data_IF_392623195852
#
_entry.id   IF_392623195852
#
_cell.length_a   1.000
_cell.length_b   1.000
_cell.length_c   1.000
_cell.angle_alpha   90.00
_cell.angle_beta   90.00
_cell.angle_gamma   90.00
#
_symmetry.space_group_name_H-M   'P 1'
#
loop_
_entity.id
_entity.type
_entity.pdbx_description
1 polymer ?
#
# COMPACT_ATOMS: atom_id res chain seq x y z
N UNK A 1 43.20 25.46 31.63
CA UNK A 1 42.00 25.20 30.89
C UNK A 1 40.87 25.78 30.16
N UNK A 2 41.20 25.65 28.70
CA UNK A 2 40.49 26.77 27.64
C UNK A 2 39.29 26.44 27.65
N UNK A 3 38.04 27.43 28.63
CA UNK A 3 37.01 26.90 28.64
C UNK A 3 36.30 27.87 27.05
N UNK A 4 35.65 27.34 26.32
CA UNK A 4 35.68 27.92 25.19
C UNK A 4 34.25 27.89 24.96
N UNK A 5 32.82 29.18 25.12
CA UNK A 5 32.56 29.17 24.90
C UNK A 5 31.41 29.16 23.80
N UNK A 6 30.42 28.77 23.34
CA UNK A 6 29.63 29.57 22.07
C UNK A 6 29.55 30.31 21.25
N UNK A 7 29.31 30.46 20.22
CA UNK A 7 29.89 31.62 19.86
C UNK A 7 28.69 32.84 20.42
N UNK A 8 29.68 34.30 21.21
CA UNK A 8 28.25 35.68 21.22
C UNK A 8 27.76 35.38 23.08
N UNK A 9 28.32 34.31 23.58
CA UNK A 9 28.52 34.46 25.23
C UNK A 9 30.04 34.92 25.42
N UNK A 10 29.66 35.79 26.58
CA UNK A 10 30.79 36.48 27.08
C UNK A 10 30.84 36.84 28.83
N UNK A 11 31.90 36.50 29.65
CA UNK A 11 32.08 36.14 30.89
C UNK A 11 32.28 37.65 31.21
N UNK A 12 31.68 38.74 32.01
CA UNK A 12 31.95 40.06 32.53
C UNK A 12 32.75 39.38 33.89
N UNK A 13 33.88 39.72 34.03
CA UNK A 13 34.65 39.86 35.36
C UNK A 13 35.87 39.78 35.31
N UNK A 14 36.97 40.32 35.93
CA UNK A 14 38.06 40.31 36.40
C UNK A 14 38.71 38.89 36.14
N UNK A 15 39.60 38.55 34.88
CA UNK A 15 40.12 37.30 35.03
C UNK A 15 40.85 37.13 36.50
N UNK A 16 40.76 35.75 37.14
CA UNK A 16 41.81 35.18 38.24
C UNK A 16 42.99 35.40 38.40
N UNK A 17 43.98 36.12 38.94
CA UNK A 17 45.16 36.47 39.15
C UNK A 17 45.66 35.53 38.78
N UNK A 18 46.48 35.16 37.86
CA UNK A 18 47.77 34.33 37.43
C UNK A 18 48.71 33.69 38.05
N UNK A 19 48.64 34.02 39.56
CA UNK A 19 49.61 33.93 40.77
C UNK A 19 49.57 32.66 41.40
N UNK A 20 50.73 31.85 41.49
CA UNK A 20 50.81 30.18 41.74
C UNK A 20 50.22 30.30 43.18
N UNK A 21 49.12 29.77 43.89
CA UNK A 21 48.94 29.76 45.05
C UNK A 21 49.22 28.66 46.24
N UNK A 22 49.96 27.85 46.56
CA UNK A 22 49.53 27.16 47.42
C UNK A 22 48.54 26.80 48.50
N UNK A 23 47.47 26.18 47.44
CA UNK A 23 46.00 25.74 48.24
C UNK A 23 45.90 24.85 49.11
N UNK A 24 45.77 24.44 50.10
CA UNK A 24 45.36 23.48 50.95
C UNK A 24 44.46 22.07 50.65
N UNK A 25 45.27 21.02 50.54
CA UNK A 25 44.30 19.96 50.06
C UNK A 25 42.85 19.95 50.42
N UNK A 26 41.79 19.91 49.67
CA UNK A 26 40.05 19.51 49.78
C UNK A 26 39.68 21.21 50.20
N UNK A 27 40.45 22.09 49.15
CA UNK A 27 39.60 23.58 49.40
C UNK A 27 38.56 23.43 48.61
N UNK A 28 37.60 23.78 49.23
CA UNK A 28 36.23 24.40 48.47
C UNK A 28 36.23 25.97 48.31
N UNK A 29 36.46 26.84 47.28
CA UNK A 29 36.49 28.03 46.93
C UNK A 29 34.78 27.69 45.91
N UNK A 30 33.48 28.11 46.41
CA UNK A 30 32.51 28.92 45.69
C UNK A 30 32.79 30.16 44.76
N UNK A 31 32.75 30.13 43.65
CA UNK A 31 32.82 31.11 42.54
C UNK A 31 31.72 31.28 41.61
N UNK A 32 31.25 32.63 41.62
CA UNK A 32 30.16 33.31 40.93
C UNK A 32 30.44 34.10 40.43
N UNK A 33 30.12 33.97 38.67
CA UNK A 33 30.30 34.81 37.81
C UNK A 33 28.99 34.92 36.68
N UNK A 34 28.98 36.56 36.49
CA UNK A 34 27.78 36.60 35.36
C UNK A 34 28.21 36.41 33.89
N UNK A 35 27.65 35.41 33.44
CA UNK A 35 27.55 35.00 32.15
C UNK A 35 26.65 35.72 31.29
N UNK A 36 26.97 36.45 30.58
CA UNK A 36 25.81 37.02 29.66
C UNK A 36 25.60 35.88 28.21
N UNK A 37 24.62 35.38 27.88
CA UNK A 37 24.42 33.90 26.97
C UNK A 37 23.31 34.47 26.22
N UNK A 38 23.54 34.35 25.17
CA UNK A 38 22.51 34.20 23.71
C UNK A 38 22.63 32.46 23.45
N UNK A 39 22.78 31.50 23.98
CA UNK A 39 22.68 30.39 23.24
C UNK A 39 21.72 30.04 23.85
N UNK A 40 20.70 29.34 22.87
CA UNK A 40 19.12 28.96 23.13
C UNK A 40 20.05 27.52 23.75
N UNK A 41 18.94 27.06 24.98
CA UNK A 41 19.23 26.09 26.37
C UNK A 41 17.35 24.82 25.85
N UNK A 42 17.78 24.54 25.87
CA UNK A 42 16.38 23.39 25.40
C UNK A 42 16.33 22.17 26.31
N UNK A 43 15.52 21.59 27.33
CA UNK A 43 15.10 20.73 28.04
C UNK A 43 13.86 19.97 27.35
N UNK A 44 14.55 18.68 27.30
CA UNK A 44 13.25 17.49 26.75
C UNK A 44 13.11 16.71 27.67
N UNK A 45 11.22 16.01 27.42
CA UNK A 45 11.03 14.90 28.04
C UNK A 45 11.28 14.21 26.86
N UNK A 46 11.79 12.92 27.05
CA UNK A 46 11.54 12.21 25.97
C UNK A 46 10.63 10.71 26.43
N UNK A 47 9.60 9.88 25.25
CA UNK A 47 9.21 9.20 25.52
C UNK A 47 9.42 8.08 24.30
N UNK A 48 10.03 6.98 24.65
CA UNK A 48 10.37 5.94 23.56
C UNK A 48 9.75 4.82 23.47
N UNK A 49 8.89 4.43 23.11
CA UNK A 49 8.16 2.80 22.44
C UNK A 49 8.75 2.26 20.89
N UNK A 50 9.42 1.14 22.00
CA UNK A 50 10.46 0.12 21.03
C UNK A 50 9.56 -1.16 20.80
N UNK A 51 8.95 -1.12 19.76
CA UNK A 51 8.38 -2.73 19.55
C UNK A 51 9.19 -3.83 18.92
N UNK A 52 9.59 -5.04 19.30
CA UNK A 52 10.32 -5.73 18.81
C UNK A 52 9.96 -7.07 17.74
N UNK A 53 9.60 -6.64 16.61
CA UNK A 53 8.86 -7.56 15.78
C UNK A 53 9.77 -9.08 15.37
N UNK A 54 8.84 -10.17 15.60
CA UNK A 54 9.44 -11.67 15.20
C UNK A 54 9.98 -11.47 13.69
N UNK A 55 9.74 -10.63 12.77
CA UNK A 55 10.14 -10.38 11.31
C UNK A 55 11.14 -10.04 11.29
N UNK A 56 11.78 -9.16 12.43
CA UNK A 56 13.37 -8.77 12.09
C UNK A 56 13.15 -6.98 12.08
N UNK A 57 12.32 -6.54 12.47
CA UNK A 57 11.65 -5.44 12.61
C UNK A 57 11.52 -4.51 13.97
N UNK A 58 12.44 -3.13 13.96
CA UNK A 58 12.28 -2.90 15.32
C UNK A 58 11.54 -1.40 14.74
N UNK A 59 10.22 -1.42 15.41
CA UNK A 59 9.16 0.00 15.23
C UNK A 59 9.17 1.39 16.79
N UNK A 60 9.87 2.15 16.20
CA UNK A 60 9.98 3.15 17.00
C UNK A 60 8.85 4.13 17.12
N UNK A 61 8.22 4.32 18.43
CA UNK A 61 7.40 5.33 18.67
C UNK A 61 7.68 6.71 19.33
N UNK A 62 8.21 7.75 18.97
CA UNK A 62 9.18 9.24 19.92
C UNK A 62 8.09 9.69 20.17
N UNK A 63 7.20 10.19 21.47
CA UNK A 63 7.12 11.13 21.94
C UNK A 63 8.17 12.07 22.62
N UNK A 64 8.39 13.29 21.93
CA UNK A 64 9.44 14.52 22.81
C UNK A 64 8.45 15.91 23.12
N UNK A 65 8.50 16.13 24.44
CA UNK A 65 8.26 17.47 24.95
C UNK A 65 9.61 18.12 25.19
N UNK A 66 9.47 19.46 24.30
CA UNK A 66 11.07 19.64 24.53
C UNK A 66 10.38 21.30 25.29
N UNK A 67 11.30 21.93 26.05
CA UNK A 67 11.19 23.78 26.62
C UNK A 67 11.79 24.44 26.45
N UNK A 68 11.64 25.68 26.02
CA UNK A 68 12.77 26.93 26.17
C UNK A 68 13.20 27.36 27.16
N UNK A 69 14.33 26.83 28.22
CA UNK A 69 14.59 27.74 29.31
C UNK A 69 15.76 28.51 29.56
N UNK A 70 16.09 28.31 28.01
CA UNK A 70 17.42 29.60 27.82
C UNK A 70 16.98 31.01 26.82
N UNK A 71 17.94 31.53 27.33
CA UNK A 71 17.88 33.43 26.94
C UNK A 71 17.25 33.59 25.42
N UNK A 72 17.70 32.54 24.44
CA UNK A 72 17.48 32.91 22.97
C UNK A 72 16.64 31.88 22.42
N UNK A 73 15.96 32.73 21.06
CA UNK A 73 15.00 32.05 20.50
C UNK A 73 16.33 30.37 19.79
N UNK A 74 15.21 29.25 19.45
CA UNK A 74 15.57 28.19 18.32
C UNK A 74 14.90 28.29 17.32
N UNK A 75 15.53 27.53 16.19
CA UNK A 75 14.93 27.60 15.00
C UNK A 75 14.69 26.56 14.41
N UNK A 76 16.01 25.45 14.98
CA UNK A 76 15.73 23.72 14.40
C UNK A 76 16.22 23.03 15.71
N UNK A 77 15.67 22.35 15.73
CA UNK A 77 16.60 20.97 16.95
C UNK A 77 17.09 19.64 15.72
N UNK A 78 18.58 19.57 16.02
CA UNK A 78 19.02 18.25 15.05
C UNK A 78 18.63 16.63 15.69
N UNK A 79 18.15 15.92 15.22
CA UNK A 79 17.94 14.22 15.48
C UNK A 79 17.97 13.79 14.54
N UNK A 80 19.42 12.70 15.47
CA UNK A 80 20.19 11.72 14.01
C UNK A 80 19.44 10.31 14.68
N UNK A 81 18.79 9.68 13.04
CA UNK A 81 18.35 8.34 13.20
C UNK A 81 19.51 6.90 12.86
N UNK A 82 19.35 6.21 13.81
CA UNK A 82 20.39 5.04 13.33
C UNK A 82 20.36 4.86 11.91
N UNK A 83 21.62 4.26 11.19
CA UNK A 83 21.14 3.62 10.09
C UNK A 83 20.58 2.55 9.98
N UNK A 84 19.94 2.07 8.92
CA UNK A 84 18.61 0.99 8.72
C UNK A 84 17.48 1.50 9.08
N UNK A 85 17.32 2.47 8.90
CA UNK A 85 15.62 3.43 9.42
C UNK A 85 15.15 3.74 8.07
N UNK A 86 13.58 3.46 8.30
CA UNK A 86 13.38 3.21 6.78
C UNK A 86 11.30 3.84 7.56
N UNK A 87 10.70 4.36 6.45
CA UNK A 87 9.13 5.08 6.92
C UNK A 87 9.06 5.96 8.17
N UNK A 88 10.39 6.57 8.10
CA UNK A 88 10.24 7.88 8.88
C UNK A 88 8.78 8.92 9.05
N UNK A 89 8.49 9.27 9.73
CA UNK A 89 7.69 10.07 9.95
C UNK A 89 7.49 11.30 10.94
N UNK A 90 7.15 12.50 11.21
CA UNK A 90 7.45 13.26 12.13
C UNK A 90 6.04 14.43 11.87
N UNK A 91 5.75 14.50 13.09
CA UNK A 91 3.86 15.19 12.66
C UNK A 91 4.23 15.68 14.58
N UNK A 92 3.25 16.32 14.50
CA UNK A 92 2.33 17.17 16.16
C UNK A 92 0.51 16.86 15.94
N UNK A 93 0.18 17.63 16.68
CA UNK A 93 -1.06 17.27 16.87
C UNK A 93 -1.74 17.80 15.57
N UNK A 94 -1.35 18.88 14.86
CA UNK A 94 -2.13 19.71 13.95
C UNK A 94 -1.90 18.63 12.52
N UNK A 95 -0.81 18.15 12.39
CA UNK A 95 -0.23 16.85 11.20
C UNK A 95 0.49 16.99 10.50
N UNK A 96 1.75 16.73 9.94
CA UNK A 96 2.68 16.53 9.69
C UNK A 96 3.62 17.54 9.34
N UNK A 97 5.10 17.26 9.86
CA UNK A 97 6.08 18.74 10.00
C UNK A 97 6.32 17.99 8.58
N UNK A 98 6.29 19.02 7.41
CA UNK A 98 6.60 18.66 6.00
C UNK A 98 8.29 19.04 5.56
N UNK A 99 8.03 20.45 6.29
CA UNK A 99 9.82 20.78 5.93
C UNK A 99 11.01 20.04 6.78
N UNK A 100 10.38 19.53 8.13
CA UNK A 100 11.26 18.58 8.73
C UNK A 100 11.65 17.36 8.23
N UNK A 101 10.95 17.08 6.76
CA UNK A 101 11.51 15.72 6.26
C UNK A 101 12.16 15.75 5.73
N UNK A 102 13.04 14.42 5.62
CA UNK A 102 14.11 14.08 4.80
C UNK A 102 14.12 14.54 3.31
N UNK A 103 14.91 15.37 2.45
CA UNK A 103 14.46 15.93 1.30
C UNK A 103 15.67 15.14 0.11
N UNK A 104 15.02 13.78 -0.48
CA UNK A 104 15.65 13.17 -1.31
C UNK A 104 15.85 11.92 -1.02
N UNK A 105 16.73 10.84 -1.62
CA UNK A 105 16.33 9.61 -1.85
C UNK A 105 17.60 8.93 -0.36
N UNK A 106 16.71 8.50 0.47
CA UNK A 106 17.47 8.14 2.04
C UNK A 106 18.10 6.49 1.56
N UNK A 107 19.69 7.09 1.93
CA UNK A 107 20.36 5.58 2.17
C UNK A 107 20.26 4.77 3.29
N UNK A 108 19.69 3.58 2.82
CA UNK A 108 18.66 2.71 3.81
C UNK A 108 20.25 2.30 5.29
N UNK A 109 21.87 2.76 4.15
CA UNK A 109 22.47 1.88 5.23
C UNK A 109 23.49 3.17 5.96
N UNK A 110 22.65 4.30 6.41
CA UNK A 110 23.43 5.73 6.31
C UNK A 110 22.21 6.05 7.71
N UNK A 111 23.46 6.88 8.61
CA UNK A 111 22.66 7.70 9.58
C UNK A 111 21.39 8.77 9.25
N UNK A 112 20.34 9.06 9.46
CA UNK A 112 19.82 10.23 8.60
C UNK A 112 19.63 11.13 9.87
N UNK A 113 20.44 12.39 9.37
CA UNK A 113 20.14 13.65 10.19
C UNK A 113 19.48 13.79 9.86
N UNK A 114 18.31 14.49 10.81
CA UNK A 114 17.14 15.46 9.88
C UNK A 114 16.96 16.44 11.28
N UNK A 115 16.34 17.95 10.64
CA UNK A 115 16.18 18.84 11.48
C UNK A 115 15.41 19.18 11.57
N UNK A 116 14.41 19.28 12.38
CA UNK A 116 13.25 19.52 12.88
C UNK A 116 13.31 21.19 13.13
N UNK A 117 12.76 21.28 12.15
CA UNK A 117 12.77 23.20 11.20
C UNK A 117 11.24 23.78 11.90
N UNK A 118 11.19 24.66 13.06
CA UNK A 118 10.32 24.94 13.74
C UNK A 118 9.93 26.13 12.98
N UNK A 119 10.75 26.80 12.54
CA UNK A 119 10.54 28.23 11.51
C UNK A 119 9.57 28.04 10.63
N UNK A 120 9.79 27.22 9.95
CA UNK A 120 9.09 26.45 8.23
C UNK A 120 7.70 25.96 8.96
N UNK A 121 7.82 24.95 9.81
CA UNK A 121 6.50 24.30 10.05
C UNK A 121 5.44 24.87 11.13
N UNK A 122 5.91 25.61 11.78
CA UNK A 122 4.80 25.76 12.67
C UNK A 122 4.98 27.23 13.42
N UNK A 123 5.94 28.34 13.49
CA UNK A 123 6.44 29.59 14.00
C UNK A 123 6.29 30.77 13.42
N UNK A 124 6.85 30.57 11.99
CA UNK A 124 7.25 31.43 10.92
C UNK A 124 8.82 32.01 11.54
N UNK A 125 8.97 33.54 11.49
CA UNK A 125 10.40 34.03 11.41
C UNK A 125 10.67 34.24 13.28
N UNK A 126 9.36 33.84 14.02
CA UNK A 126 9.23 34.12 15.20
C UNK A 126 10.06 32.90 15.57
N UNK A 127 10.34 32.21 15.58
CA UNK A 127 11.05 30.76 15.75
C UNK A 127 10.35 29.94 17.52
N UNK A 128 11.20 29.60 18.12
CA UNK A 128 11.11 28.94 19.66
C UNK A 128 11.87 29.77 20.50
N UNK A 129 10.78 30.69 20.70
CA UNK A 129 11.44 31.69 21.90
C UNK A 129 10.74 31.12 23.27
N UNK A 130 12.18 31.43 24.50
CA UNK A 130 11.91 31.54 25.45
C UNK A 130 10.90 31.56 26.38
N UNK A 131 10.75 30.24 27.05
CA UNK A 131 9.13 30.05 27.53
C UNK A 131 8.03 29.33 26.72
N UNK A 132 8.57 28.97 25.78
CA UNK A 132 7.65 27.88 24.41
C UNK A 132 7.85 26.56 24.76
N UNK A 133 7.13 25.82 24.94
CA UNK A 133 6.63 24.29 24.96
C UNK A 133 6.18 24.24 23.91
N UNK A 134 6.68 22.92 23.56
CA UNK A 134 6.37 22.07 22.15
C UNK A 134 6.14 20.80 22.20
N UNK A 135 5.45 19.65 21.51
CA UNK A 135 5.62 18.29 21.89
C UNK A 135 5.16 17.88 20.34
N UNK A 136 6.14 16.84 20.19
CA UNK A 136 5.71 16.07 18.37
C UNK A 136 5.99 14.94 18.41
N UNK A 137 6.07 14.59 17.65
CA UNK A 137 6.19 12.81 17.30
C UNK A 137 6.71 12.40 16.30
N UNK A 138 7.73 11.32 16.84
CA UNK A 138 8.25 10.77 15.30
C UNK A 138 8.03 9.20 15.57
N UNK A 139 8.11 8.63 14.44
CA UNK A 139 7.88 7.69 14.03
C UNK A 139 8.68 6.85 13.22
N UNK A 140 9.26 5.76 12.86
CA UNK A 140 9.91 4.95 12.21
C UNK A 140 10.40 3.92 12.24
N UNK A 141 11.23 2.89 11.05
CA UNK A 141 11.32 1.20 11.22
C UNK A 141 12.57 0.99 11.33
N UNK A 142 13.17 0.84 12.29
CA UNK A 142 14.93 -0.02 11.96
C UNK A 142 15.06 -1.61 11.87
N UNK A 143 15.57 -1.92 10.96
CA UNK A 143 15.76 -3.26 10.26
C UNK A 143 16.72 -4.22 11.62
N UNK A 144 15.99 -4.91 12.55
CA UNK A 144 16.81 -5.84 13.61
C UNK A 144 17.93 -6.27 13.43
N UNK A 145 18.14 -6.97 12.54
CA UNK A 145 19.10 -8.01 12.00
C UNK A 145 20.55 -6.59 11.95
N UNK A 146 20.94 -5.48 11.89
CA UNK A 146 21.59 -5.15 11.79
C UNK A 146 22.67 -4.88 12.98
N UNK A 147 21.52 -5.04 13.94
CA UNK A 147 22.05 -4.58 15.61
C UNK A 147 21.84 -5.47 16.48
N UNK A 148 21.79 -6.85 15.79
CA UNK A 148 21.56 -7.88 16.56
C UNK A 148 22.63 -9.02 15.85
N UNK A 149 23.38 -10.06 16.97
CA UNK A 149 24.18 -10.41 17.14
C UNK A 149 23.67 -11.96 17.39
N UNK A 150 23.97 -13.22 17.01
CA UNK A 150 23.38 -14.95 17.33
C UNK A 150 24.22 -15.40 18.46
N UNK A 151 23.24 -15.19 19.59
CA UNK A 151 23.85 -16.04 20.62
C UNK A 151 23.19 -17.33 21.31
N UNK A 152 23.75 -18.28 21.92
CA UNK A 152 23.28 -19.62 22.09
C UNK A 152 21.65 -19.38 22.50
N UNK A 153 21.20 -18.76 23.78
CA UNK A 153 20.15 -18.19 24.18
C UNK A 153 18.99 -17.62 23.10
N UNK A 154 19.85 -16.87 22.05
CA UNK A 154 18.40 -16.05 21.13
C UNK A 154 19.78 -15.13 19.97
N UNK A 155 18.45 -14.16 20.34
CA UNK A 155 19.20 -12.86 19.17
C UNK A 155 19.81 -11.90 20.66
N UNK A 156 21.27 -11.20 20.54
CA UNK A 156 21.63 -10.29 21.53
C UNK A 156 21.36 -9.06 20.77
N UNK A 157 21.03 -8.05 21.10
CA UNK A 157 20.18 -7.13 20.46
C UNK A 157 20.88 -5.41 21.04
N UNK A 158 21.44 -5.14 20.44
CA UNK A 158 22.06 -3.34 20.96
C UNK A 158 20.63 -2.84 20.72
N UNK A 159 20.19 -2.25 21.23
CA UNK A 159 19.10 -1.36 20.96
C UNK A 159 19.84 -0.35 20.45
N UNK A 160 19.41 0.60 19.11
CA UNK A 160 19.59 1.52 18.25
C UNK A 160 18.78 2.91 19.25
N UNK A 161 19.44 3.54 19.69
CA UNK A 161 18.82 4.87 19.82
C UNK A 161 19.04 6.13 19.20
N UNK A 162 18.32 6.81 18.76
CA UNK A 162 18.43 7.93 18.30
C UNK A 162 19.20 9.46 19.32
N UNK A 163 19.66 10.16 18.67
CA UNK A 163 20.23 11.15 18.97
C UNK A 163 19.49 12.45 19.19
N UNK A 164 19.32 13.13 20.20
CA UNK A 164 18.61 14.73 19.91
C UNK A 164 19.63 15.59 20.11
N UNK A 165 20.50 15.67 19.05
CA UNK A 165 21.48 16.43 19.67
C UNK A 165 21.64 17.65 20.45
N UNK A 166 21.93 18.84 20.41
CA UNK A 166 22.79 19.62 21.71
C UNK A 166 21.48 19.77 23.14
N UNK A 167 20.59 18.81 22.99
CA UNK A 167 19.42 18.91 24.23
C UNK A 167 19.98 18.36 24.93
N UNK A 168 19.48 19.23 26.41
CA UNK A 168 19.31 18.43 27.69
C UNK A 168 18.23 17.32 27.94
N UNK A 169 18.09 16.27 27.34
CA UNK A 169 16.85 15.44 27.96
C UNK A 169 17.01 14.88 29.23
N UNK A 170 15.68 15.77 29.87
CA UNK A 170 15.47 15.37 31.68
C UNK A 170 15.11 14.18 32.48
N UNK A 171 14.46 13.54 31.31
CA UNK A 171 13.46 12.21 31.57
C UNK A 171 13.48 11.32 30.02
N UNK A 172 13.91 10.47 30.10
CA UNK A 172 14.31 9.48 29.21
C UNK A 172 13.26 8.39 29.59
N UNK A 173 12.39 7.97 29.16
CA UNK A 173 11.54 7.18 29.29
C UNK A 173 11.58 6.08 28.09
N UNK A 174 12.19 4.75 28.29
CA UNK A 174 12.06 3.51 26.96
C UNK A 174 11.16 2.45 27.08
N UNK A 175 10.15 2.18 26.90
CA UNK A 175 9.59 1.42 26.82
C UNK A 175 9.53 0.23 25.55
N UNK A 176 9.92 -1.16 25.94
CA UNK A 176 10.52 -1.95 24.79
C UNK A 176 9.09 -3.13 24.78
N UNK A 177 8.65 -3.03 23.82
CA UNK A 177 7.38 -4.05 24.10
C UNK A 177 7.86 -5.26 23.40
N UNK A 178 7.58 -6.45 23.79
CA UNK A 178 7.48 -7.61 23.02
C UNK A 178 6.22 -8.26 22.79
N UNK A 179 5.85 -8.00 22.00
CA UNK A 179 4.26 -9.25 21.36
C UNK A 179 4.57 -10.60 21.48
N UNK A 180 3.41 -11.37 21.53
CA UNK A 180 3.66 -12.69 21.61
C UNK A 180 4.10 -13.39 20.80
N UNK A 181 4.91 -12.88 19.60
CA UNK A 181 5.56 -13.46 18.56
C UNK A 181 7.19 -13.26 18.94
N UNK A 182 7.65 -12.35 20.21
CA UNK A 182 8.67 -12.63 21.21
C UNK A 182 8.72 -12.72 22.16
N UNK A 183 10.00 -13.21 22.59
CA UNK A 183 9.90 -13.33 24.60
C UNK A 183 11.12 -12.92 24.86
N UNK A 184 11.36 -12.31 25.73
CA UNK A 184 13.10 -11.35 26.31
C UNK A 184 12.98 -12.57 26.99
N UNK A 185 14.45 -12.80 27.05
CA UNK A 185 15.29 -13.90 27.43
C UNK A 185 16.32 -13.57 28.88
N UNK A 186 16.73 -12.34 28.45
CA UNK A 186 17.45 -11.49 29.53
C UNK A 186 17.73 -9.86 29.01
N UNK A 187 18.42 -8.98 29.89
CA UNK A 187 18.56 -7.43 29.79
C UNK A 187 19.21 -7.40 30.66
N UNK A 188 20.52 -6.02 29.89
CA UNK A 188 21.11 -5.13 31.11
C UNK A 188 20.52 -4.08 31.89
N UNK A 189 20.67 -3.75 33.24
CA UNK A 189 20.12 -2.66 34.24
C UNK A 189 19.22 -3.05 34.53
N UNK A 190 18.47 -2.18 35.33
CA UNK A 190 17.60 -1.87 36.34
C UNK A 190 16.62 -1.64 34.94
N UNK A 191 15.38 -2.63 35.42
CA UNK A 191 13.94 -2.37 34.29
C UNK A 191 12.89 -2.45 35.03
N UNK A 192 11.73 -1.84 35.03
CA UNK A 192 10.79 -2.04 35.51
C UNK A 192 9.84 -3.17 34.33
N UNK A 193 9.86 -4.53 34.47
CA UNK A 193 8.67 -5.79 34.21
C UNK A 193 7.64 -5.40 34.17
N UNK A 194 6.69 -5.35 32.95
CA UNK A 194 5.06 -4.87 33.08
C UNK A 194 4.72 -6.13 32.01
N UNK A 195 3.77 -7.38 32.35
CA UNK A 195 3.10 -7.88 32.15
C UNK A 195 1.69 -7.34 31.33
N UNK A 196 1.47 -7.32 29.95
CA UNK A 196 -0.16 -7.21 29.04
C UNK A 196 -0.61 -8.44 29.28
N UNK A 197 -1.80 -8.47 28.34
CA UNK A 197 -2.34 -10.01 27.87
C UNK A 197 -1.97 -10.43 27.13
N UNK A 198 -1.43 -9.66 26.04
CA UNK A 198 -0.94 -10.13 24.53
C UNK A 198 0.34 -9.73 24.68
N UNK A 199 1.40 -8.80 25.48
CA UNK A 199 2.55 -8.34 25.59
C UNK A 199 2.94 -8.57 26.56
N UNK A 200 4.46 -8.91 26.49
CA UNK A 200 5.61 -8.08 27.74
C UNK A 200 5.87 -6.66 27.66
N UNK A 201 6.25 -5.84 28.44
CA UNK A 201 7.01 -5.12 28.33
C UNK A 201 8.11 -4.27 29.17
N UNK A 202 9.08 -4.02 28.88
CA UNK A 202 10.09 -3.58 29.72
C UNK A 202 10.63 -2.05 30.11
N UNK A 203 10.76 -1.15 30.68
CA UNK A 203 10.48 0.26 31.10
C UNK A 203 11.80 0.31 31.80
N UNK A 204 12.51 1.16 30.84
CA UNK A 204 14.02 2.03 31.66
C UNK A 204 12.90 3.40 32.17
N UNK A 205 13.56 3.92 32.82
CA UNK A 205 14.13 5.26 32.90
C UNK A 205 15.13 5.39 33.26
N UNK A 206 15.66 7.02 32.52
CA UNK A 206 16.66 7.39 32.76
C UNK A 206 17.06 9.05 32.82
N UNK A 207 17.73 9.61 33.15
CA UNK A 207 17.90 11.16 33.48
C UNK A 207 19.12 11.73 33.16
N UNK A 208 18.66 12.75 33.25
CA UNK A 208 20.19 13.56 32.33
C UNK A 208 20.82 13.19 31.46
N UNK A 209 20.17 12.91 30.10
CA UNK A 209 21.17 12.55 28.89
C UNK A 209 20.85 13.67 27.90
N UNK A 210 22.45 13.41 27.08
CA UNK A 210 22.83 14.42 26.02
C UNK A 210 23.14 13.71 25.18
N UNK A 211 24.20 14.56 23.88
CA UNK A 211 24.46 13.73 22.63
C UNK A 211 25.76 12.54 23.13
N UNK A 212 26.09 13.34 24.32
CA UNK A 212 27.63 12.51 25.14
C UNK A 212 27.46 11.40 25.62
N UNK A 213 25.83 11.34 26.58
CA UNK A 213 26.33 10.18 27.28
C UNK A 213 24.38 9.53 26.97
N UNK A 214 24.56 8.87 25.90
CA UNK A 214 23.04 8.60 25.04
C UNK A 214 22.74 7.03 25.96
N UNK A 215 21.60 6.57 26.13
CA UNK A 215 21.37 5.42 26.84
C UNK A 215 21.80 3.87 25.88
N UNK A 216 22.43 3.40 26.95
CA UNK A 216 23.32 2.03 26.54
C UNK A 216 22.39 0.78 26.52
N UNK A 217 21.62 0.25 25.91
CA UNK A 217 20.50 -1.14 26.14
C UNK A 217 20.84 -2.27 25.67
N UNK A 218 21.38 -3.38 26.24
CA UNK A 218 21.27 -4.37 25.44
C UNK A 218 20.17 -5.70 26.30
N UNK A 219 19.75 -6.12 24.84
CA UNK A 219 18.57 -7.55 25.57
C UNK A 219 18.81 -8.78 24.34
N UNK A 220 18.63 -10.06 25.16
CA UNK A 220 18.36 -11.06 24.73
C UNK A 220 16.97 -11.39 24.15
N UNK A 221 16.89 -11.64 23.15
CA UNK A 221 15.67 -12.00 22.79
C UNK A 221 15.38 -13.43 21.80
N UNK A 222 14.28 -14.18 22.33
CA UNK A 222 13.77 -14.95 21.08
C UNK A 222 12.50 -15.31 20.53
N UNK A 223 12.74 -15.85 19.04
CA UNK A 223 11.39 -15.50 18.65
C UNK A 223 10.52 -17.07 19.05
N UNK A 224 9.15 -16.87 19.15
CA UNK A 224 8.17 -17.35 19.70
C UNK A 224 7.71 -18.06 18.56
N UNK A 225 6.81 -19.34 19.06
CA UNK A 225 5.95 -19.61 17.59
C UNK A 225 4.49 -18.96 17.39
N UNK A 226 4.62 -17.50 18.41
CA UNK A 226 3.70 -16.89 17.96
C UNK A 226 3.89 -16.11 16.63
N UNK A 227 4.93 -16.18 16.36
CA UNK A 227 5.51 -15.56 14.90
C UNK A 227 4.68 -15.71 13.88
N UNK A 228 4.26 -17.41 13.64
CA UNK A 228 3.42 -18.14 12.27
C UNK A 228 1.97 -17.68 12.65
N UNK A 229 1.48 -17.14 14.02
CA UNK A 229 0.26 -16.64 14.36
C UNK A 229 -0.37 -15.79 12.99
N UNK A 230 0.34 -14.90 12.56
CA UNK A 230 -0.29 -13.89 11.80
C UNK A 230 -0.79 -14.12 10.68
N UNK A 231 0.32 -15.20 9.80
CA UNK A 231 -0.13 -15.78 8.47
C UNK A 231 -1.18 -16.60 8.68
N UNK A 232 -1.35 -17.20 9.73
CA UNK A 232 -2.15 -18.53 10.12
C UNK A 232 -4.06 -17.58 9.99
N UNK A 233 -3.88 -16.72 10.99
CA UNK A 233 -4.80 -16.00 11.17
C UNK A 233 -5.50 -15.52 9.14
N UNK A 234 -4.69 -14.98 8.67
CA UNK A 234 -5.36 -14.46 7.37
C UNK A 234 -5.68 -15.60 6.40
N UNK A 235 -5.08 -16.94 6.54
CA UNK A 235 -5.17 -18.35 5.98
C UNK A 235 -6.43 -18.55 6.72
N UNK A 236 -7.27 -18.13 8.35
CA UNK A 236 -8.11 -18.89 8.58
C UNK A 236 -8.82 -17.76 8.48
N UNK A 237 -9.41 -16.65 8.22
CA UNK A 237 -10.02 -15.68 7.61
C UNK A 237 -10.28 -16.10 6.22
N UNK A 238 -9.46 -16.36 5.43
CA UNK A 238 -9.91 -16.29 4.23
C UNK A 238 -10.01 -17.80 3.96
N UNK A 239 -10.02 -19.02 4.77
CA UNK A 239 -11.01 -20.23 4.52
C UNK A 239 -11.70 -20.39 5.31
N UNK A 240 -12.41 -19.68 6.13
CA UNK A 240 -13.47 -19.14 7.15
C UNK A 240 -14.47 -18.63 5.62
N UNK A 241 -14.12 -17.55 5.06
CA UNK A 241 -14.80 -17.20 3.64
C UNK A 241 -15.27 -18.35 2.56
N UNK A 242 -14.10 -18.52 2.53
CA UNK A 242 -13.93 -20.00 1.17
C UNK A 242 -15.25 -20.74 1.76
N UNK A 243 -15.07 -21.68 2.97
CA UNK A 243 -15.76 -22.03 4.24
C UNK A 243 -17.51 -21.58 3.78
N UNK A 244 -17.81 -20.92 3.97
CA UNK A 244 -18.95 -20.06 3.57
C UNK A 244 -19.67 -19.81 2.36
N UNK A 245 -18.86 -19.25 1.75
CA UNK A 245 -18.72 -19.43 0.42
C UNK A 245 -19.40 -20.87 -0.46
N UNK A 246 -18.79 -22.06 0.02
CA UNK A 246 -18.98 -23.51 -0.45
C UNK A 246 -20.75 -23.87 0.39
N UNK A 247 -20.66 -23.15 1.43
CA UNK A 247 -21.47 -23.73 2.47
C UNK A 247 -23.43 -22.78 1.99
N UNK A 248 -22.92 -21.95 1.47
CA UNK A 248 -23.77 -21.39 0.44
C UNK A 248 -24.27 -21.75 -1.08
N UNK A 249 -23.30 -22.12 -1.64
CA UNK A 249 -22.99 -23.05 -2.58
C UNK A 249 -23.75 -24.54 -2.44
N UNK A 250 -23.50 -25.14 -1.66
CA UNK A 250 -24.13 -26.72 -1.35
C UNK A 250 -24.98 -26.50 -0.30
N UNK A 251 -25.80 -25.40 0.10
CA UNK A 251 -27.15 -25.02 0.45
C UNK A 251 -27.99 -25.05 -0.78
N UNK A 252 -28.20 -25.15 -2.47
CA UNK A 252 -28.63 -25.70 -3.41
C UNK A 252 -29.86 -27.05 -2.45
N UNK A 253 -30.92 -26.82 -2.38
CA UNK A 253 -31.47 -27.42 -1.41
C UNK A 253 -31.51 -28.71 -1.76
N UNK A 254 -31.30 -29.73 -1.28
CA UNK A 254 -31.47 -31.04 -1.73
C UNK A 254 -32.97 -31.12 -2.41
N UNK A 255 -33.35 -31.66 -3.57
CA UNK A 255 -34.43 -31.59 -4.13
C UNK A 255 -35.06 -32.41 -3.57
N UNK A 256 -34.87 -33.37 -2.38
CA UNK A 256 -36.03 -34.38 -1.79
C UNK A 256 -37.18 -34.10 -1.03
N UNK A 257 -36.84 -32.63 -0.71
CA UNK A 257 -37.65 -32.15 0.70
C UNK A 257 -38.91 -30.96 0.24
N UNK A 258 -39.04 -30.62 -1.29
CA UNK A 258 -39.80 -29.74 -1.74
C UNK A 258 -40.62 -30.47 -2.86
N UNK A 259 -41.39 -31.64 -2.41
CA UNK A 259 -42.24 -31.84 -2.60
C UNK A 259 -43.21 -31.12 -2.68
N UNK A 260 -44.37 -30.76 -3.91
CA UNK A 260 -45.68 -30.25 -3.67
C UNK A 260 -46.20 -29.50 -2.80
N UNK A 261 -45.95 -28.34 -3.05
CA UNK A 261 -46.92 -26.71 -2.50
C UNK A 261 -47.38 -25.81 -3.42
N UNK A 262 -48.24 -25.88 -3.60
CA UNK A 262 -49.12 -24.91 -4.86
C UNK A 262 -49.54 -23.43 -3.58
N UNK A 263 -49.29 -21.95 -4.01
CA UNK A 263 -49.89 -21.20 -3.55
C UNK A 263 -49.70 -20.62 -2.47
N UNK A 264 -48.85 -19.47 -2.61
CA UNK A 264 -49.32 -17.78 -3.34
C UNK A 264 -49.99 -17.00 -2.09
N UNK A 265 -49.48 -15.59 -1.84
CA UNK A 265 -49.91 -14.79 -2.59
C UNK A 265 -49.11 -13.30 -3.00
N UNK A 266 -48.91 -12.60 -4.33
CA UNK A 266 -49.08 -11.49 -4.80
C UNK A 266 -47.86 -10.62 -4.59
N UNK A 267 -47.39 -10.22 -5.20
CA UNK A 267 -46.86 -8.88 -5.28
C UNK A 267 -46.59 -8.44 -7.19
N UNK A 268 -47.48 -8.47 -8.00
CA UNK A 268 -47.31 -8.74 -9.23
C UNK A 268 -46.15 -7.36 -9.68
N UNK A 269 -45.66 -7.52 -10.95
CA UNK A 269 -46.51 -7.79 -12.02
C UNK A 269 -45.39 -7.64 -13.30
N UNK A 270 -45.65 -8.74 -14.38
CA UNK A 270 -45.31 -9.19 -15.47
C UNK A 270 -44.20 -9.99 -15.95
N UNK A 271 -44.57 -11.15 -16.66
CA UNK A 271 -44.49 -11.99 -17.64
C UNK A 271 -43.59 -12.67 -17.78
N UNK A 272 -43.95 -14.03 -16.89
CA UNK A 272 -43.78 -15.35 -17.89
C UNK A 272 -44.27 -15.38 -18.87
N UNK A 273 -43.84 -15.18 -19.78
CA UNK A 273 -43.95 -15.40 -21.71
C UNK A 273 -42.06 -15.51 -21.54
N UNK A 274 -41.24 -16.56 -21.09
CA UNK A 274 -40.05 -16.94 -21.57
C UNK A 274 -39.86 -17.97 -22.70
N UNK A 275 -39.71 -17.79 -23.67
CA UNK A 275 -39.03 -19.42 -24.60
C UNK A 275 -38.04 -20.35 -23.70
N UNK A 276 -38.30 -21.19 -24.09
CA UNK A 276 -37.62 -22.70 -23.52
C UNK A 276 -36.39 -22.08 -23.01
N UNK A 277 -35.32 -22.18 -21.31
CA UNK A 277 -34.34 -21.83 -20.96
C UNK A 277 -33.00 -22.20 -21.82
N UNK A 278 -33.61 -23.83 -22.34
CA UNK A 278 -32.35 -24.71 -23.31
C UNK A 278 -32.49 -24.24 -24.38
N UNK A 279 -33.48 -23.73 -25.13
CA UNK A 279 -33.60 -22.98 -26.23
C UNK A 279 -32.70 -21.73 -26.22
N UNK A 280 -32.65 -20.80 -25.00
CA UNK A 280 -32.01 -19.52 -24.98
C UNK A 280 -30.58 -19.49 -24.52
N UNK A 281 -30.09 -21.18 -24.14
CA UNK A 281 -28.58 -21.26 -23.76
C UNK A 281 -28.11 -21.73 -24.95
N UNK A 282 -28.52 -22.32 -25.82
CA UNK A 282 -28.73 -23.35 -27.15
C UNK A 282 -27.99 -22.10 -28.05
N UNK A 283 -28.71 -20.94 -27.82
CA UNK A 283 -28.65 -20.08 -28.92
C UNK A 283 -27.16 -18.58 -28.26
N UNK A 284 -27.45 -18.73 -26.64
CA UNK A 284 -26.51 -18.11 -26.48
C UNK A 284 -25.06 -18.68 -26.59
N UNK A 285 -24.52 -19.87 -26.68
CA UNK A 285 -23.78 -20.56 -26.62
C UNK A 285 -23.05 -20.28 -28.01
N UNK A 286 -23.72 -20.77 -29.41
CA UNK A 286 -23.82 -20.87 -30.58
C UNK A 286 -23.06 -19.38 -31.20
N UNK A 287 -23.93 -18.13 -30.65
CA UNK A 287 -23.52 -17.01 -30.95
C UNK A 287 -22.25 -16.70 -30.48
N UNK A 288 -22.05 -17.10 -29.10
CA UNK A 288 -20.85 -16.36 -28.51
C UNK A 288 -19.95 -17.14 -29.03
N UNK A 289 -19.99 -18.69 -29.59
CA UNK A 289 -19.19 -19.65 -30.01
C UNK A 289 -18.31 -18.88 -31.60
N UNK A 290 -19.61 -18.30 -32.24
CA UNK A 290 -19.38 -17.64 -33.86
C UNK A 290 -18.61 -16.52 -33.41
N UNK A 291 -19.05 -15.53 -32.55
CA UNK A 291 -18.10 -14.53 -32.53
C UNK A 291 -16.66 -14.74 -31.28
N UNK A 292 -16.50 -15.47 -31.04
CA UNK A 292 -15.34 -16.22 -30.77
C UNK A 292 -14.43 -16.85 -31.85
N UNK A 293 -15.16 -17.30 -32.79
CA UNK A 293 -14.13 -18.14 -33.74
C UNK A 293 -13.72 -17.11 -35.01
N UNK A 294 -14.72 -15.97 -35.08
CA UNK A 294 -14.21 -15.00 -36.00
C UNK A 294 -13.21 -14.02 -35.42
N UNK A 295 -12.89 -13.53 -33.47
CA UNK A 295 -11.97 -13.35 -33.33
C UNK A 295 -11.03 -14.18 -33.38
N UNK A 296 -10.79 -15.12 -33.89
CA UNK A 296 -9.67 -16.33 -33.31
C UNK A 296 -9.19 -16.69 -34.91
N UNK A 297 -9.97 -16.03 -35.63
CA UNK A 297 -9.79 -16.51 -37.38
C UNK A 297 -9.10 -14.97 -37.73
N UNK A 298 -9.42 -13.77 -37.14
CA UNK A 298 -8.34 -12.75 -36.91
C UNK A 298 -7.14 -12.33 -36.42
N UNK A 299 -6.98 -13.11 -35.37
CA UNK A 299 -5.79 -13.32 -34.66
C UNK A 299 -4.83 -14.25 -35.50
N UNK A 300 -5.16 -15.44 -36.28
CA UNK A 300 -4.63 -16.50 -37.10
C UNK A 300 -4.02 -15.62 -38.47
N UNK A 301 -5.05 -15.04 -38.56
CA UNK A 301 -4.36 -13.71 -39.77
C UNK A 301 -3.54 -12.72 -39.30
N UNK A 302 -3.67 -12.32 -38.51
CA UNK A 302 -2.56 -11.38 -38.35
C UNK A 302 -1.14 -12.03 -37.79
N UNK A 303 -1.47 -12.68 -37.20
CA UNK A 303 -0.10 -13.38 -36.61
C UNK A 303 0.46 -13.86 -38.19
N UNK A 304 -0.18 -14.37 -39.08
CA UNK A 304 0.75 -15.09 -40.64
C UNK A 304 1.08 -13.45 -41.41
N UNK A 305 0.52 -12.24 -41.05
CA UNK A 305 1.14 -11.39 -41.66
C UNK A 305 2.09 -10.74 -40.94
N UNK A 306 2.45 -10.99 -39.29
CA UNK A 306 3.52 -10.99 -38.66
C UNK A 306 4.71 -11.66 -38.59
N UNK A 307 4.35 -12.83 -39.75
CA UNK A 307 6.15 -13.38 -39.85
C UNK A 307 5.54 -14.51 -38.72
N UNK A 308 4.52 -14.65 -37.72
CA UNK A 308 4.90 -15.94 -36.58
C UNK A 308 4.35 -16.80 -36.73
N UNK A 309 3.57 -17.27 -37.40
CA UNK A 309 3.25 -18.83 -37.94
C UNK A 309 3.79 -19.25 -39.60
N UNK A 310 3.90 -20.37 -39.27
CA UNK A 310 4.37 -20.87 -40.25
C UNK A 310 3.10 -21.41 -41.66
N UNK A 311 3.23 -21.60 -42.89
CA UNK A 311 2.31 -21.21 -44.01
C UNK A 311 1.69 -22.23 -43.98
N UNK A 312 2.01 -23.76 -43.29
CA UNK A 312 1.52 -25.58 -43.25
C UNK A 312 0.12 -25.16 -41.77
N UNK A 313 1.00 -24.57 -40.98
CA UNK A 313 -0.08 -24.14 -39.80
C UNK A 313 -1.00 -23.20 -39.81
N UNK A 314 -0.81 -22.15 -40.61
CA UNK A 314 -2.31 -21.11 -40.75
C UNK A 314 -3.15 -22.25 -41.53
N UNK A 315 -2.73 -23.07 -42.85
CA UNK A 315 -3.98 -23.59 -43.54
C UNK A 315 -4.50 -24.08 -42.61
N UNK A 316 -3.90 -24.90 -42.03
CA UNK A 316 -4.99 -25.80 -40.82
C UNK A 316 -5.62 -25.47 -40.11
N UNK A 317 -5.04 -24.06 -39.66
CA UNK A 317 -5.78 -23.79 -38.26
C UNK A 317 -7.29 -23.01 -39.19
N UNK A 318 -6.63 -22.38 -40.24
CA UNK A 318 -7.81 -21.40 -40.51
C UNK A 318 -8.77 -22.30 -41.48
N UNK A 319 -8.43 -24.09 -42.13
CA UNK A 319 -9.19 -24.66 -42.02
C UNK A 319 -10.55 -25.15 -41.10
N UNK A 320 -9.74 -25.66 -40.35
CA UNK A 320 -10.17 -25.88 -38.83
C UNK A 320 -11.61 -24.73 -38.34
N UNK A 321 -10.95 -23.86 -38.11
CA UNK A 321 -11.91 -22.34 -37.82
C UNK A 321 -12.95 -22.41 -39.03
N UNK A 322 -12.82 -22.35 -40.16
CA UNK A 322 -13.89 -21.90 -41.39
C UNK A 322 -14.38 -23.23 -41.51
N UNK A 323 -14.31 -24.63 -40.85
CA UNK A 323 -15.62 -25.96 -40.93
C UNK A 323 -16.17 -25.61 -39.76
N UNK A 324 -16.05 -25.29 -38.51
CA UNK A 324 -16.43 -24.87 -37.35
C UNK A 324 -17.62 -24.25 -37.22
N UNK A 325 -16.98 -22.72 -37.81
CA UNK A 325 -17.92 -21.40 -38.89
C UNK A 325 -19.06 -22.36 -39.29
N UNK A 326 -18.80 -22.88 -40.37
CA UNK A 326 -19.56 -23.47 -41.60
C UNK A 326 -20.70 -24.28 -40.78
N UNK A 327 -20.42 -25.05 -39.78
CA UNK A 327 -21.63 -26.05 -38.61
C UNK A 327 -22.35 -25.00 -38.36
N UNK A 328 -21.97 -24.31 -37.63
CA UNK A 328 -21.94 -23.11 -37.03
C UNK A 328 -23.20 -21.99 -37.28
N UNK A 329 -23.06 -21.73 -38.71
CA UNK A 329 -24.15 -20.85 -39.58
C UNK A 329 -24.78 -21.58 -40.23
N UNK A 330 -24.83 -23.21 -40.49
CA UNK A 330 -25.86 -24.00 -40.86
C UNK A 330 -26.85 -24.25 -39.69
N UNK A 331 -26.70 -24.27 -38.18
CA UNK A 331 -27.48 -24.40 -36.96
C UNK A 331 -27.93 -23.65 -36.88
N UNK A 332 -27.54 -22.38 -36.69
CA UNK A 332 -28.22 -21.27 -36.31
C UNK A 332 -29.48 -20.23 -36.69
N UNK A 333 -29.56 -20.78 -38.26
CA UNK A 333 -30.84 -20.00 -38.92
C UNK A 333 -32.32 -21.10 -38.19
N UNK A 334 -31.77 -22.40 -37.68
CA UNK A 334 -33.17 -23.05 -37.09
C UNK A 334 -33.14 -22.94 -36.13
N UNK A 335 -32.30 -22.49 -35.00
CA UNK A 335 -32.28 -21.92 -33.82
C UNK A 335 -33.20 -20.80 -33.41
N UNK A 336 -32.98 -19.78 -34.55
CA UNK A 336 -33.60 -18.19 -34.47
C UNK A 336 -34.86 -18.01 -35.16
N UNK A 337 -34.90 -19.16 -35.89
CA UNK A 337 -37.01 -19.34 -36.04
C UNK A 337 -37.16 -20.05 -35.00
N UNK A 338 -37.15 -20.73 -34.34
CA UNK A 338 -37.57 -21.12 -33.60
C UNK A 338 -37.45 -20.25 -32.26
N UNK A 339 -36.52 -19.69 -32.02
CA UNK A 339 -36.20 -18.34 -30.68
C UNK A 339 -37.40 -17.25 -31.16
N UNK A 340 -37.64 -16.62 -32.56
CA UNK A 340 -38.63 -15.73 -32.93
C UNK A 340 -40.01 -15.96 -33.15
N UNK A 341 -40.15 -17.92 -33.14
CA UNK A 341 -41.63 -18.21 -33.33
C UNK A 341 -42.03 -17.97 -31.54
N UNK A 342 -41.22 -18.00 -30.40
CA UNK A 342 -41.69 -18.04 -28.93
C UNK A 342 -42.17 -16.45 -28.74
N UNK A 343 -41.87 -15.33 -29.56
CA UNK A 343 -42.30 -14.05 -29.18
C UNK A 343 -41.83 -12.91 -30.03
N UNK A 344 -42.66 -11.95 -29.51
CA UNK A 344 -42.22 -10.35 -30.39
C UNK A 344 -41.23 -9.65 -29.67
N UNK A 345 -40.74 -9.83 -28.62
CA UNK A 345 -39.73 -9.67 -27.80
C UNK A 345 -38.36 -10.32 -28.10
N UNK A 346 -38.16 -11.44 -28.32
CA UNK A 346 -37.11 -12.81 -29.20
C UNK A 346 -36.74 -12.40 -30.38
N UNK A 347 -38.02 -11.55 -31.48
CA UNK A 347 -38.16 -11.59 -32.84
C UNK A 347 -37.53 -9.93 -32.29
N UNK A 348 -37.80 -8.94 -31.89
CA UNK A 348 -37.22 -7.74 -31.75
C UNK A 348 -35.21 -7.93 -31.24
N UNK A 349 -35.43 -8.51 -30.57
CA UNK A 349 -33.79 -9.42 -29.92
C UNK A 349 -33.02 -10.00 -30.95
N UNK A 350 -33.39 -10.83 -31.85
CA UNK A 350 -32.94 -11.34 -32.77
C UNK A 350 -32.63 -10.19 -34.05
N UNK A 351 -33.59 -9.58 -34.31
CA UNK A 351 -33.39 -8.52 -35.05
C UNK A 351 -32.35 -6.77 -34.79
N UNK A 352 -31.80 -6.98 -33.83
CA UNK A 352 -30.88 -6.30 -33.13
C UNK A 352 -29.81 -6.64 -32.93
N UNK A 353 -29.53 -7.94 -32.96
CA UNK A 353 -28.51 -9.25 -32.94
C UNK A 353 -27.99 -8.93 -34.98
N UNK A 354 -29.03 -8.83 -35.63
CA UNK A 354 -28.55 -8.82 -36.90
C UNK A 354 -28.27 -7.11 -37.44
N UNK A 355 -28.69 -6.54 -37.03
CA UNK A 355 -28.54 -5.11 -37.46
C UNK A 355 -27.15 -4.81 -37.12
N UNK A 356 -26.50 -5.41 -35.70
CA UNK A 356 -25.44 -5.34 -35.40
C UNK A 356 -24.63 -5.54 -35.63
N UNK A 357 -24.66 -7.26 -36.31
CA UNK A 357 -23.44 -7.65 -37.27
C UNK A 357 -23.46 -7.32 -38.37
N UNK A 358 -24.65 -7.25 -38.97
CA UNK A 358 -24.61 -6.15 -40.43
C UNK A 358 -23.78 -4.72 -40.10
N UNK A 359 -23.93 -4.00 -39.02
CA UNK A 359 -23.11 -2.71 -38.94
C UNK A 359 -22.10 -3.22 -39.03
N UNK A 360 -21.46 -4.14 -37.90
CA UNK A 360 -20.27 -4.65 -38.34
C UNK A 360 -19.16 -5.29 -39.34
N UNK A 361 -20.18 -6.01 -40.07
CA UNK A 361 -19.33 -6.59 -41.08
C UNK A 361 -19.84 -5.34 -42.58
N UNK A 362 -20.28 -4.38 -42.83
CA UNK A 362 -20.01 -3.12 -43.29
C UNK A 362 -18.90 -2.15 -42.98
N UNK A 363 -18.80 -2.63 -41.50
CA UNK A 363 -17.44 -1.54 -41.24
C UNK A 363 -16.25 -2.35 -41.41
N UNK A 364 -15.96 -3.62 -41.45
CA UNK A 364 -14.97 -4.61 -41.83
C UNK A 364 -15.04 -4.24 -43.27
N UNK A 365 -15.63 -4.40 -44.01
CA UNK A 365 -15.73 -4.75 -45.28
C UNK A 365 -15.19 -3.14 -46.10
N UNK A 366 -15.91 -2.13 -45.00
CA UNK A 366 -15.14 -0.56 -45.37
C UNK A 366 -14.26 -0.64 -44.66
N UNK A 367 -13.46 -0.46 -43.73
CA UNK A 367 -11.52 -0.88 -43.62
C UNK A 367 -11.28 -1.71 -44.55
N UNK A 368 -11.51 -2.64 -44.85
CA UNK A 368 -10.81 -3.74 -46.11
C UNK A 368 -10.67 -2.46 -47.47
N UNK A 369 -11.87 -1.95 -48.13
CA UNK A 369 -11.86 -1.21 -48.64
C UNK A 369 -10.66 -0.09 -48.74
N UNK A 370 -10.56 0.88 -47.81
CA UNK A 370 -9.52 1.88 -46.90
C UNK A 370 -8.53 0.76 -47.15
N UNK A 371 -7.88 0.05 -46.47
CA UNK A 371 -6.77 -0.17 -46.89
C UNK A 371 -6.42 -0.94 -48.63
N UNK A 372 -7.17 -0.83 -49.36
CA UNK A 372 -6.83 -1.35 -50.40
C UNK A 372 -6.66 0.31 -51.25
N UNK A 373 -7.50 1.27 -50.58
CA UNK A 373 -7.25 2.55 -51.36
C UNK A 373 -5.94 3.28 -50.53
N UNK A 374 -5.36 3.09 -49.60
CA UNK A 374 -4.23 3.27 -48.98
C UNK A 374 -2.71 2.79 -49.95
N UNK A 375 -2.94 1.30 -49.81
CA UNK A 375 -2.08 0.60 -50.81
C UNK A 375 -2.26 0.99 -52.29
N UNK A 376 -3.16 1.86 -53.15
CA UNK A 376 -3.08 2.68 -54.24
C UNK A 376 -2.50 3.88 -54.13
N UNK A 377 -2.17 4.61 -52.88
CA UNK A 377 -2.03 5.86 -52.76
C UNK A 377 -2.92 6.91 -52.82
N UNK A 378 -4.09 6.56 -53.20
CA UNK A 378 -5.54 7.60 -53.23
C UNK A 378 -5.83 8.11 -52.31
N UNK A 379 -5.34 8.12 -51.10
CA UNK A 379 -5.98 8.64 -49.81
C UNK A 379 -4.44 9.46 -49.00
N UNK A 380 -4.95 10.57 -48.68
CA UNK A 380 -4.26 11.18 -47.72
C UNK A 380 -3.87 10.14 -46.32
N UNK A 381 -2.53 10.36 -45.92
CA UNK A 381 -2.36 9.76 -44.33
C UNK A 381 -3.46 10.21 -43.04
N UNK A 382 -4.00 11.52 -43.26
CA UNK A 382 -4.47 12.04 -42.15
C UNK A 382 -6.11 11.66 -42.37
N UNK A 383 -6.41 11.69 -43.74
CA UNK A 383 -8.34 10.83 -43.58
C UNK A 383 -8.23 9.43 -43.84
N UNK A 384 -6.97 8.67 -44.04
CA UNK A 384 -6.89 7.60 -43.81
C UNK A 384 -6.40 7.03 -42.42
N UNK A 385 -6.40 7.62 -41.39
CA UNK A 385 -6.05 7.08 -39.95
C UNK A 385 -7.36 8.14 -39.32
N UNK A 386 -8.14 9.34 -39.91
CA UNK A 386 -9.50 9.60 -39.21
C UNK A 386 -10.30 8.14 -39.53
N UNK A 387 -10.70 7.94 -41.11
CA UNK A 387 -11.50 6.86 -41.15
C UNK A 387 -11.37 5.39 -40.52
N UNK A 388 -10.12 5.30 -40.53
CA UNK A 388 -9.91 3.91 -39.48
C UNK A 388 -10.03 4.36 -38.33
N UNK A 389 -10.04 5.21 -37.32
CA UNK A 389 -10.82 5.38 -36.54
C UNK A 389 -12.48 5.70 -36.22
N UNK A 390 -13.09 6.02 -37.51
CA UNK A 390 -14.49 5.81 -37.17
C UNK A 390 -14.51 3.88 -37.30
N UNK A 391 -14.25 3.60 -38.51
CA UNK A 391 -14.75 2.14 -38.96
C UNK A 391 -14.01 0.89 -37.69
N UNK A 392 -13.29 1.27 -36.83
CA UNK A 392 -12.70 0.42 -35.28
C UNK A 392 -13.90 0.75 -34.57
N UNK A 393 -14.36 2.46 -34.57
CA UNK A 393 -15.72 2.96 -33.13
C UNK A 393 -16.65 2.08 -33.75
N UNK A 394 -17.35 2.43 -34.68
CA UNK A 394 -18.46 1.44 -34.74
C UNK A 394 -18.18 0.24 -34.62
N UNK A 395 -17.29 -0.98 -35.52
CA UNK A 395 -16.94 -2.68 -34.64
C UNK A 395 -16.86 -2.41 -33.44
N UNK A 396 -16.28 -1.70 -32.48
CA UNK A 396 -16.46 -1.64 -30.81
C UNK A 396 -17.69 -1.59 -30.35
N UNK A 397 -18.59 -0.70 -31.19
CA UNK A 397 -19.84 -0.03 -30.17
C UNK A 397 -20.48 -1.45 -30.92
N UNK A 398 -20.35 -1.89 -32.28
CA UNK A 398 -21.47 -3.37 -32.16
C UNK A 398 -21.07 -4.29 -31.70
N UNK A 399 -19.63 -5.10 -31.15
CA UNK A 399 -19.21 -5.89 -30.58
C UNK A 399 -19.95 -5.62 -29.11
N UNK A 400 -19.91 -4.78 -28.87
CA UNK A 400 -19.89 -4.58 -27.07
C UNK A 400 -21.96 -4.36 -27.23
N UNK A 401 -22.50 -4.06 -27.81
CA UNK A 401 -24.31 -4.20 -27.95
C UNK A 401 -24.55 -5.78 -28.19
N UNK A 402 -23.94 -6.11 -29.34
CA UNK A 402 -23.86 -7.59 -29.53
C UNK A 402 -23.66 -8.46 -28.23
N UNK A 403 -22.15 -8.26 -27.21
CA UNK A 403 -22.23 -8.83 -25.98
C UNK A 403 -23.08 -8.70 -24.50
N UNK A 404 -23.58 -7.45 -25.11
CA UNK A 404 -24.78 -6.99 -23.78
C UNK A 404 -25.82 -7.76 -23.85
N UNK A 405 -26.51 -8.15 -25.31
CA UNK A 405 -27.74 -8.74 -25.72
C UNK A 405 -27.58 -9.94 -25.53
N UNK A 406 -26.45 -10.99 -25.60
CA UNK A 406 -25.93 -12.17 -25.42
C UNK A 406 -26.52 -12.61 -23.58
N UNK A 407 -25.77 -11.49 -22.79
CA UNK A 407 -25.72 -11.61 -21.52
C UNK A 407 -26.89 -11.32 -21.19
N UNK A 408 -27.56 -10.57 -21.83
CA UNK A 408 -29.18 -10.42 -21.22
C UNK A 408 -29.98 -11.86 -21.56
N UNK A 409 -29.43 -12.26 -22.63
CA UNK A 409 -29.98 -13.87 -23.01
C UNK A 409 -29.79 -14.69 -21.82
N UNK A 410 -28.66 -14.70 -21.18
CA UNK A 410 -27.70 -15.93 -20.57
C UNK A 410 -28.54 -15.43 -19.00
N UNK A 411 -28.71 -14.35 -18.81
CA UNK A 411 -29.43 -14.37 -17.50
C UNK A 411 -31.25 -14.60 -17.71
N UNK A 412 -31.18 -14.39 -18.30
CA UNK A 412 -32.97 -14.77 -18.81
C UNK A 412 -32.83 -16.19 -18.60
N UNK A 413 -32.08 -17.12 -19.48
CA UNK A 413 -31.60 -18.91 -19.30
C UNK A 413 -31.18 -19.26 -17.20
N UNK A 414 -31.38 -18.73 -16.55
CA UNK A 414 -30.78 -18.99 -16.10
C UNK A 414 -29.17 -19.52 -15.34
N UNK A 415 -28.34 -19.48 -16.11
CA UNK A 415 -26.99 -19.52 -16.29
C UNK A 415 -26.05 -18.29 -15.53
N UNK A 416 -26.53 -17.37 -15.14
CA UNK A 416 -25.46 -16.12 -14.10
C UNK A 416 -26.72 -15.84 -13.22
#
# INVERSE_FOLDING_TARGET
MRVSFKSGDSIEGAIPDTDDINVAPMSIEEFDFSLRSYTPLIAAERTTQIVVDAWGWLSYSETIFVENIGPSMESYFPFTIPAYAADLRIYDEVGTLAESMPRGELKFNDTIEVRIDLTSDRWGDNGFWPGYSYTFWIDFVIQASSYSDAVPSGSQLKVPIATFGEVLVTKHIIDIVFPISTNLVETSDDYLLVYGVFDTSIIYTVYNTTLENPPDIVLVYQVSVGAAARPLLFALIVGFIAAIYVMYRKVDLPEEIVGSGEEEPTATVAQATGAPPELLREFATLYSKKTTLNMDLEKVEASRRRGKLKKREFMIRQKDIKSQMETIDSQLPSIKDKLVSEGARYRDVVAQLELHEERIEGAKAGLRQLLLRKKKQRISRAAFEKARQDYLKVIKKGTSATDRILLSIQEEAGDI
#
